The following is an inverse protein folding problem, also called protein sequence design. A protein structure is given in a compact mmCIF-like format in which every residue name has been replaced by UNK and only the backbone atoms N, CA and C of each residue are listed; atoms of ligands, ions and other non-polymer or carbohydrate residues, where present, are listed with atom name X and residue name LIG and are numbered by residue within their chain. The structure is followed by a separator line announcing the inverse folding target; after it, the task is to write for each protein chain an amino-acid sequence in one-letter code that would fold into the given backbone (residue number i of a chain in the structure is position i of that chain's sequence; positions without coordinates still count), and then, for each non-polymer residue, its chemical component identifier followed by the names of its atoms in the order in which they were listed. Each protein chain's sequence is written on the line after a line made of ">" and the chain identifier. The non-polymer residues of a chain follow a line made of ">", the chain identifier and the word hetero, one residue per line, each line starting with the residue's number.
data_IF_173112011125
#
_entry.id   IF_173112011125
#
_cell.length_a   1.000
_cell.length_b   1.000
_cell.length_c   1.000
_cell.angle_alpha   90.00
_cell.angle_beta   90.00
_cell.angle_gamma   90.00
#
_symmetry.space_group_name_H-M   'P 1'
#
loop_
_entity.id
_entity.type
_entity.pdbx_description
1 polymer ?
#
# COMPACT_ATOMS: atom_id res chain seq x y z
N UNK A 1 -4.74 -13.60 -1.44
CA UNK A 1 -3.72 -14.68 -1.74
C UNK A 1 -2.53 -13.38 -2.69
N UNK A 2 -2.91 -12.91 -3.28
CA UNK A 2 -1.80 -11.90 -4.47
C UNK A 2 -0.88 -10.80 -3.14
N UNK A 3 -1.24 -10.35 -2.06
CA UNK A 3 -0.38 -10.04 -1.08
C UNK A 3 0.78 -10.77 -0.31
N UNK A 4 -0.31 -12.15 -0.44
CA UNK A 4 0.53 -12.94 0.82
C UNK A 4 1.75 -13.62 -0.07
N UNK A 5 0.74 -14.00 -1.49
CA UNK A 5 2.51 -14.24 -2.26
C UNK A 5 3.03 -13.83 -2.29
N UNK A 6 3.15 -11.75 -2.84
CA UNK A 6 4.26 -10.96 -2.99
C UNK A 6 5.18 -11.05 -1.99
N UNK A 7 4.24 -10.92 -0.44
CA UNK A 7 5.46 -11.15 0.84
C UNK A 7 6.30 -12.46 1.12
N UNK A 8 5.65 -13.17 0.36
CA UNK A 8 6.20 -14.92 0.67
C UNK A 8 7.79 -14.75 -0.34
N UNK A 9 7.26 -13.96 -1.46
CA UNK A 9 8.60 -13.69 -2.68
C UNK A 9 9.33 -13.15 -1.94
N UNK A 10 9.15 -11.68 -1.46
CA UNK A 10 9.91 -10.69 -0.61
C UNK A 10 11.03 -11.35 -0.01
N UNK A 11 9.92 -12.21 1.45
CA UNK A 11 10.91 -12.73 2.39
C UNK A 11 11.95 -13.99 2.38
N UNK A 12 11.86 -14.64 1.34
CA UNK A 12 12.50 -15.34 0.53
C UNK A 12 14.25 -14.72 -0.61
N UNK A 13 13.55 -14.03 -1.33
CA UNK A 13 14.46 -13.06 -1.98
C UNK A 13 15.10 -12.27 -1.43
N UNK A 14 15.00 -11.19 -0.18
CA UNK A 14 15.57 -10.51 0.83
C UNK A 14 17.24 -11.15 0.70
N UNK A 15 17.08 -12.03 2.18
CA UNK A 15 18.27 -12.76 2.32
C UNK A 15 19.20 -13.63 1.32
N UNK A 16 18.71 -14.03 0.09
CA UNK A 16 19.38 -14.27 -1.05
C UNK A 16 20.18 -13.13 -1.84
N UNK A 17 19.12 -11.97 -1.58
CA UNK A 17 20.11 -10.86 -2.89
C UNK A 17 21.01 -10.18 -1.89
N UNK A 18 20.50 -9.75 -0.81
CA UNK A 18 21.63 -9.07 0.28
C UNK A 18 22.57 -10.25 0.75
N UNK A 19 22.40 -11.32 1.23
CA UNK A 19 23.53 -12.16 1.78
C UNK A 19 23.96 -12.79 0.46
N UNK A 20 23.51 -13.67 -0.16
CA UNK A 20 23.88 -14.09 -1.08
C UNK A 20 24.40 -14.02 -1.95
N UNK A 21 24.41 -13.22 -3.02
CA UNK A 21 24.85 -12.24 -4.02
C UNK A 21 25.68 -10.81 -3.34
N UNK A 22 25.52 -10.74 -2.00
CA UNK A 22 26.20 -9.17 -1.08
C UNK A 22 25.84 -7.90 -2.02
N UNK A 23 24.49 -7.59 -2.15
CA UNK A 23 24.20 -6.68 -2.88
C UNK A 23 23.04 -5.39 -2.34
N UNK A 24 23.32 -5.64 -0.70
CA UNK A 24 23.47 -4.93 0.05
C UNK A 24 21.71 -4.07 0.01
N UNK A 25 21.82 -2.60 -0.01
CA UNK A 25 20.54 -2.51 -0.44
C UNK A 25 19.54 -2.38 -1.77
N UNK A 26 20.80 -2.76 -2.42
CA UNK A 26 20.73 -2.87 -4.00
C UNK A 26 19.90 -4.76 -4.36
N UNK A 27 20.00 -5.13 -3.44
CA UNK A 27 19.55 -6.47 -3.38
C UNK A 27 18.17 -6.46 -2.76
N UNK A 28 18.29 -5.76 -1.52
CA UNK A 28 16.41 -5.68 -1.23
C UNK A 28 15.53 -4.78 -1.89
N UNK A 29 16.19 -3.98 -3.01
CA UNK A 29 15.13 -3.11 -3.92
C UNK A 29 14.80 -4.09 -4.50
N UNK A 30 16.03 -5.15 -5.56
CA UNK A 30 15.43 -5.77 -6.67
C UNK A 30 14.42 -7.35 -6.26
N UNK A 31 14.93 -7.48 -4.69
CA UNK A 31 13.75 -8.40 -4.30
C UNK A 31 12.40 -7.92 -4.27
N UNK A 32 11.89 -6.61 -3.96
CA UNK A 32 10.93 -6.11 -4.08
C UNK A 32 10.09 -5.63 -5.35
N UNK A 33 11.35 -5.32 -6.30
CA UNK A 33 10.66 -5.42 -7.43
C UNK A 33 9.86 -6.69 -8.36
N UNK A 34 10.84 -7.87 -7.99
CA UNK A 34 10.12 -9.26 -8.14
C UNK A 34 9.24 -9.27 -7.42
N UNK A 35 8.32 -9.18 -6.04
CA UNK A 35 7.85 -9.19 -5.39
C UNK A 35 6.60 -8.29 -6.22
N UNK A 36 6.82 -7.33 -6.45
CA UNK A 36 5.53 -6.90 -7.14
C UNK A 36 5.35 -7.28 -8.47
N UNK A 37 6.36 -8.13 -9.43
CA UNK A 37 5.68 -9.04 -10.26
C UNK A 37 5.20 -9.91 -10.09
N UNK A 38 5.03 -10.36 -8.97
CA UNK A 38 4.59 -11.55 -8.26
C UNK A 38 3.03 -11.70 -7.69
N UNK A 39 3.02 -10.36 -6.62
CA UNK A 39 1.88 -9.63 -6.75
C UNK A 39 0.85 -9.41 -8.39
N UNK A 40 1.45 -8.86 -9.02
CA UNK A 40 1.02 -8.55 -10.00
C UNK A 40 0.48 -10.09 -11.09
N UNK A 41 1.62 -11.18 -11.36
CA UNK A 41 1.08 -12.17 -12.02
C UNK A 41 -0.26 -12.69 -11.01
N UNK A 42 -0.45 -12.81 -9.72
CA UNK A 42 -1.48 -13.84 -8.83
C UNK A 42 -2.60 -12.81 -9.03
N UNK A 43 -2.76 -11.27 -8.73
CA UNK A 43 -3.57 -10.60 -9.42
C UNK A 43 -4.30 -10.22 -10.82
N UNK A 44 -3.72 -10.03 -11.56
CA UNK A 44 -4.08 -10.45 -13.03
C UNK A 44 -4.41 -11.31 -13.24
N UNK A 45 -3.85 -12.90 -13.42
CA UNK A 45 -4.01 -14.43 -14.28
C UNK A 45 -5.81 -14.31 -13.57
N UNK A 46 -6.18 -14.26 -11.95
CA UNK A 46 -7.32 -14.15 -12.28
C UNK A 46 -8.66 -13.00 -12.22
N UNK A 47 -8.12 -12.21 -12.69
CA UNK A 47 -8.95 -10.55 -13.35
C UNK A 47 -9.43 -11.28 -14.71
N UNK A 48 -8.02 -11.45 -15.24
CA UNK A 48 -8.54 -11.54 -17.05
C UNK A 48 -9.50 -13.19 -16.99
N UNK A 49 -8.56 -14.33 -16.56
CA UNK A 49 -9.31 -15.71 -16.90
C UNK A 49 -10.48 -16.03 -15.64
N UNK A 50 -10.62 -15.53 -14.69
CA UNK A 50 -11.71 -15.95 -14.32
C UNK A 50 -12.86 -14.91 -14.02
N UNK A 51 -12.58 -13.84 -13.99
CA UNK A 51 -13.57 -13.04 -13.80
C UNK A 51 -13.92 -11.76 -14.93
N UNK A 52 -13.16 -12.40 -15.98
CA UNK A 52 -12.92 -11.33 -17.38
C UNK A 52 -13.86 -10.23 -17.22
N UNK A 53 -13.14 -9.30 -15.88
CA UNK A 53 -13.58 -7.97 -16.13
C UNK A 53 -12.59 -6.99 -16.98
N UNK A 54 -11.97 -7.20 -17.84
CA UNK A 54 -10.77 -6.65 -18.36
C UNK A 54 -11.48 -6.35 -19.84
N UNK A 55 -12.27 -4.95 -19.77
CA UNK A 55 -12.61 -4.23 -21.16
C UNK A 55 -11.15 -3.53 -21.70
N UNK A 56 -10.88 -3.60 -23.21
CA UNK A 56 -9.72 -2.77 -23.93
C UNK A 56 -9.82 -1.61 -23.20
N UNK A 57 -8.50 -0.74 -23.03
CA UNK A 57 -8.51 0.29 -22.96
C UNK A 57 -8.93 1.27 -23.58
N UNK A 58 -9.80 1.89 -23.95
CA UNK A 58 -9.79 2.78 -25.03
C UNK A 58 -9.54 4.48 -24.68
N UNK A 59 -9.61 5.59 -25.32
CA UNK A 59 -9.04 6.54 -25.15
C UNK A 59 -10.43 7.31 -24.66
N UNK A 60 -11.01 6.92 -25.35
CA UNK A 60 -12.55 7.46 -24.82
C UNK A 60 -13.37 7.28 -23.42
N UNK A 61 -12.70 5.90 -23.17
CA UNK A 61 -13.08 5.36 -22.10
C UNK A 61 -12.42 5.80 -21.26
N UNK A 62 -11.24 6.41 -21.08
CA UNK A 62 -10.17 7.31 -20.06
C UNK A 62 -10.68 8.30 -20.14
N UNK A 63 -10.90 9.01 -21.13
CA UNK A 63 -11.98 10.82 -21.08
C UNK A 63 -12.51 10.76 -20.18
N UNK A 64 -13.70 9.93 -20.49
CA UNK A 64 -15.26 10.15 -19.89
C UNK A 64 -15.09 9.68 -18.34
N UNK A 65 -14.22 8.38 -18.03
CA UNK A 65 -14.38 8.04 -16.73
C UNK A 65 -13.22 9.41 -15.62
N UNK A 66 -12.32 9.81 -16.54
CA UNK A 66 -11.61 11.00 -15.68
C UNK A 66 -11.91 11.98 -14.92
N UNK A 67 -13.17 12.22 -15.09
CA UNK A 67 -13.65 13.40 -14.54
C UNK A 67 -14.20 12.94 -13.24
N UNK A 68 -14.89 12.06 -12.92
CA UNK A 68 -15.51 11.22 -12.10
C UNK A 68 -14.61 10.31 -11.16
N UNK A 69 -13.47 9.89 -11.63
CA UNK A 69 -12.58 9.56 -10.92
C UNK A 69 -11.37 10.32 -10.36
N UNK A 70 -11.04 11.49 -10.93
CA UNK A 70 -10.53 12.61 -10.45
C UNK A 70 -11.21 13.29 -9.11
N UNK A 71 -12.53 13.30 -8.98
CA UNK A 71 -13.62 13.80 -8.11
C UNK A 71 -12.91 12.49 -6.50
N UNK A 72 -13.04 11.69 -6.87
CA UNK A 72 -12.48 10.88 -5.65
C UNK A 72 -11.38 10.54 -5.35
N UNK A 73 -9.92 10.30 -6.36
CA UNK A 73 -8.72 10.86 -6.25
C UNK A 73 -8.29 11.54 -5.93
N UNK A 74 -8.51 13.32 -6.07
CA UNK A 74 -7.83 13.86 -5.97
C UNK A 74 -8.32 14.16 -3.91
N UNK A 75 -9.27 13.93 -3.46
CA UNK A 75 -9.76 13.62 -2.23
C UNK A 75 -9.03 12.70 -1.02
N UNK A 76 -8.72 11.46 -2.09
CA UNK A 76 -8.30 10.49 -1.62
C UNK A 76 -6.08 10.42 -0.94
N UNK A 77 -5.98 11.61 -2.31
CA UNK A 77 -4.63 11.35 -2.49
C UNK A 77 -4.17 12.65 -1.35
N UNK A 78 -5.13 13.54 -1.20
CA UNK A 78 -5.08 14.69 -0.32
C UNK A 78 -4.92 13.85 1.48
N UNK A 79 -5.82 13.38 1.47
CA UNK A 79 -5.62 12.78 3.01
C UNK A 79 -4.75 11.74 2.97
N UNK A 80 -4.37 10.91 2.12
CA UNK A 80 -3.16 9.87 2.74
C UNK A 80 -1.77 10.69 2.17
N UNK A 81 -1.89 11.86 1.83
CA UNK A 81 -0.93 12.47 1.39
C UNK A 81 -0.86 13.58 3.37
N UNK A 82 -1.80 13.80 3.75
CA UNK A 82 -1.99 14.59 5.01
C UNK A 82 -0.88 13.79 5.92
N UNK A 83 -0.84 12.68 6.01
CA UNK A 83 -0.11 12.01 7.16
C UNK A 83 1.03 11.74 6.83
N UNK A 84 2.13 11.41 5.83
CA UNK A 84 3.46 12.22 5.83
C UNK A 84 3.71 13.31 6.19
N UNK A 85 2.95 14.39 5.54
CA UNK A 85 3.06 15.55 5.68
C UNK A 85 3.48 15.84 6.72
N UNK A 86 2.17 15.26 8.06
CA UNK A 86 1.63 15.90 9.28
C UNK A 86 3.32 14.67 9.91
N UNK A 87 4.19 13.79 9.40
CA UNK A 87 4.67 13.17 10.24
C UNK A 87 5.95 13.58 9.63
N UNK A 88 6.44 14.30 8.92
CA UNK A 88 7.61 15.04 8.56
C UNK A 88 7.17 16.65 9.14
N UNK A 89 6.25 16.64 9.60
CA UNK A 89 6.43 18.75 10.12
C UNK A 89 6.75 18.22 11.58
N UNK A 90 6.26 17.02 12.17
CA UNK A 90 6.48 16.35 13.97
C UNK A 90 7.85 16.03 13.84
N UNK A 91 8.14 15.19 12.82
CA UNK A 91 9.77 14.83 13.02
C UNK A 91 10.87 16.08 12.77
N UNK A 92 10.26 16.87 11.69
CA UNK A 92 11.34 18.55 12.02
C UNK A 92 10.80 19.16 13.18
N UNK A 93 9.87 19.37 13.64
CA UNK A 93 9.92 19.75 15.44
C UNK A 93 10.89 19.16 16.50
N UNK A 94 10.77 17.53 16.03
CA UNK A 94 11.21 16.75 16.92
C UNK A 94 12.62 17.02 17.33
N UNK A 95 13.11 17.13 16.02
CA UNK A 95 14.64 17.45 15.58
C UNK A 95 15.85 17.66 16.17
N UNK A 96 14.91 19.33 16.78
CA UNK A 96 15.06 20.68 17.13
C UNK A 96 15.72 20.23 18.61
N UNK A 97 15.10 19.38 19.62
CA UNK A 97 15.26 18.88 20.68
C UNK A 97 16.39 17.55 20.73
N UNK A 98 17.09 17.40 19.80
CA UNK A 98 17.74 16.18 19.32
C UNK A 98 18.13 14.67 19.05
N UNK A 99 18.70 13.91 18.90
CA UNK A 99 18.43 12.45 18.14
C UNK A 99 17.66 11.87 19.00
N UNK A 100 18.30 11.48 20.49
CA UNK A 100 17.76 11.09 21.09
C UNK A 100 15.96 10.92 20.99
N UNK A 101 15.53 12.24 20.77
CA UNK A 101 13.93 12.35 20.51
C UNK A 101 13.51 12.00 19.39
N UNK A 102 14.39 11.80 18.59
CA UNK A 102 13.80 11.52 17.13
C UNK A 102 13.92 9.86 16.96
N UNK A 103 14.96 9.26 18.02
CA UNK A 103 14.79 8.15 18.02
C UNK A 103 13.52 7.61 18.49
N UNK A 104 13.51 8.34 19.76
CA UNK A 104 11.96 7.98 20.55
C UNK A 104 10.49 7.61 19.76
N UNK A 105 10.49 8.86 18.46
CA UNK A 105 9.72 9.23 18.19
C UNK A 105 9.62 8.08 16.57
N UNK A 106 10.94 7.44 16.47
CA UNK A 106 10.81 5.73 15.93
C UNK A 106 10.67 4.98 16.32
N UNK A 107 10.50 4.50 17.58
CA UNK A 107 9.70 3.57 18.38
C UNK A 107 8.52 4.12 18.79
N UNK A 108 8.07 4.95 18.80
CA UNK A 108 6.35 5.06 18.96
C UNK A 108 6.07 4.47 17.41
N UNK A 109 6.37 5.10 16.18
CA UNK A 109 6.07 4.84 15.19
C UNK A 109 5.98 3.31 14.60
N UNK A 110 6.55 2.47 15.34
CA UNK A 110 6.30 1.06 15.15
C UNK A 110 5.58 0.56 16.20
N UNK A 111 5.00 1.06 16.97
CA UNK A 111 4.21 0.53 18.44
C UNK A 111 2.78 1.11 17.75
N UNK A 112 2.65 2.20 17.69
CA UNK A 112 1.39 3.15 17.61
C UNK A 112 0.20 1.66 16.30
N UNK A 113 0.84 0.81 15.29
CA UNK A 113 0.19 0.36 14.15
C UNK A 113 -0.86 -1.12 15.35
N UNK A 114 0.38 -1.34 16.27
CA UNK A 114 0.36 -2.39 16.67
C UNK A 114 -1.12 -2.14 17.60
N UNK A 115 -1.11 -1.12 18.38
CA UNK A 115 -2.07 -0.80 19.36
C UNK A 115 -3.35 -0.37 18.94
N UNK A 116 -2.95 0.33 17.52
CA UNK A 116 -4.19 0.62 16.65
C UNK A 116 -4.79 -0.08 15.75
N UNK A 117 -4.56 -1.72 15.62
CA UNK A 117 -4.24 -2.37 14.55
C UNK A 117 -5.88 -3.13 14.81
N UNK A 118 -6.48 -3.57 15.68
CA UNK A 118 -8.18 -3.42 15.88
C UNK A 118 -8.95 -2.30 14.89
N UNK A 119 -8.66 -0.88 14.97
CA UNK A 119 -9.00 0.38 14.40
C UNK A 119 -8.99 0.35 12.70
N UNK A 120 -7.63 -0.07 12.42
CA UNK A 120 -7.13 -0.05 11.05
C UNK A 120 -7.85 -1.34 10.49
N UNK A 121 -8.24 -2.67 11.29
CA UNK A 121 -9.11 -3.62 10.72
C UNK A 121 -10.41 -3.11 10.92
N UNK A 122 -11.16 -2.55 11.38
CA UNK A 122 -12.25 -2.42 11.24
C UNK A 122 -12.53 -1.54 10.26
N UNK A 123 -11.69 -0.51 10.06
CA UNK A 123 -12.01 0.64 9.04
C UNK A 123 -11.84 -0.26 7.67
N UNK A 124 -10.72 -1.01 7.28
CA UNK A 124 -10.68 -1.43 6.37
C UNK A 124 -12.12 -2.49 5.77
N UNK A 125 -12.79 -2.88 7.02
CA UNK A 125 -13.62 -4.21 6.70
C UNK A 125 -15.05 -3.55 6.34
N UNK A 126 -15.29 -2.65 7.21
CA UNK A 126 -16.51 -1.32 7.16
C UNK A 126 -17.03 -1.22 5.81
N UNK A 127 -15.97 -0.61 4.53
CA UNK A 127 -16.10 0.01 3.66
C UNK A 127 -16.79 -1.16 2.86
N UNK A 128 -16.41 -2.50 2.33
CA UNK A 128 -16.34 -3.48 1.49
C UNK A 128 -17.66 -3.93 1.86
N UNK A 129 -18.18 -3.87 3.27
CA UNK A 129 -19.35 -3.90 3.59
C UNK A 129 -20.28 -2.86 3.11
N UNK A 130 -20.41 -1.86 3.81
CA UNK A 130 -21.50 -0.72 3.38
C UNK A 130 -21.67 -0.75 1.70
N UNK A 131 -20.72 -1.28 1.10
CA UNK A 131 -20.76 -0.81 -0.42
C UNK A 131 -21.76 -1.92 -1.19
N UNK A 132 -21.39 -3.44 -0.48
CA UNK A 132 -21.70 -5.09 -0.94
C UNK A 132 -23.88 -4.56 -0.51
N UNK A 133 -23.80 -4.06 0.50
CA UNK A 133 -24.97 -3.97 1.39
C UNK A 133 -26.06 -2.63 0.21
N UNK A 134 -25.29 -1.43 0.20
CA UNK A 134 -25.75 -0.56 -0.58
C UNK A 134 -26.30 -0.86 -2.21
N UNK A 135 -25.07 -1.47 -2.68
CA UNK A 135 -25.37 -2.23 -4.04
C UNK A 135 -26.58 -3.75 -4.00
N UNK A 136 -26.73 -4.02 -2.89
CA UNK A 136 -27.94 -5.37 -2.93
C UNK A 136 -29.34 -4.21 -2.38
N UNK A 137 -29.12 -3.19 -2.27
CA UNK A 137 -30.12 -2.29 -1.29
C UNK A 137 -30.43 -3.26 0.01
N UNK A 138 -29.83 -3.41 0.47
CA UNK A 138 -29.89 -3.95 2.03
C UNK A 138 -29.57 -2.68 3.05
#
# INVERSE_FOLDING_TARGET
>A
MATLAGGIVNAILDPLFIFGFNWNVEGAAAASVVARFAVFYFSFVPLVKVHQLLSRPSFDSVRRDTKVMLAIAIPAIITNTATPIGNAIVTTAIAQYGEDFVAGFAVIGRITPVCFAFIFALSGAVGPIIGQNFGAAK
#
